data_IF_868648198615
#
_entry.id   IF_868648198615
#
_cell.length_a   1.000
_cell.length_b   1.000
_cell.length_c   1.000
_cell.angle_alpha   90.00
_cell.angle_beta   90.00
_cell.angle_gamma   90.00
#
_symmetry.space_group_name_H-M   'P 1'
#
loop_
_entity.id
_entity.type
_entity.pdbx_description
1 polymer ?
#
# COMPACT_ATOMS: atom_id res chain seq x y z
N UNK A 1 -13.50 23.82 7.31
CA UNK A 1 -12.37 22.73 8.09
C UNK A 1 -12.61 21.72 7.09
N UNK A 2 -11.23 21.62 6.32
CA UNK A 2 -11.29 21.13 5.06
C UNK A 2 -11.26 19.50 5.33
N UNK A 3 -11.58 18.60 4.99
CA UNK A 3 -11.79 17.39 4.99
C UNK A 3 -10.10 16.81 5.20
N UNK A 4 -9.59 15.66 5.89
CA UNK A 4 -8.06 15.45 5.95
C UNK A 4 -8.50 14.41 4.74
N UNK A 5 -7.62 14.42 3.92
CA UNK A 5 -7.79 13.78 2.46
C UNK A 5 -7.62 11.89 3.71
N UNK A 6 -8.07 11.30 2.34
CA UNK A 6 -7.79 10.02 2.27
C UNK A 6 -7.36 9.00 1.42
N UNK A 7 -6.18 8.18 1.89
CA UNK A 7 -5.92 7.55 0.07
C UNK A 7 -5.69 6.46 0.32
N UNK A 8 -6.20 5.60 -1.01
CA UNK A 8 -6.39 4.43 -0.69
C UNK A 8 -4.88 3.70 -1.16
N UNK A 9 -4.69 2.71 -1.21
CA UNK A 9 -3.19 2.38 -1.56
C UNK A 9 -3.19 0.89 -1.89
N UNK A 10 -3.57 0.14 -3.19
CA UNK A 10 -3.62 -1.04 -3.51
C UNK A 10 -2.11 -1.03 -4.03
N UNK A 11 -1.38 -2.15 -3.21
CA UNK A 11 0.00 -2.54 -3.38
C UNK A 11 0.51 -4.45 -3.56
N UNK A 12 1.57 -4.98 -4.38
CA UNK A 12 1.39 -6.30 -4.00
C UNK A 12 2.33 -6.32 -2.61
N UNK A 13 2.06 -7.47 -2.50
CA UNK A 13 2.99 -7.71 -1.00
C UNK A 13 2.87 -9.32 -0.81
N UNK A 14 3.64 -10.37 -1.50
CA UNK A 14 4.33 -11.73 -1.23
C UNK A 14 3.06 -12.17 -1.84
N UNK A 15 2.91 -11.99 -3.36
CA UNK A 15 1.60 -12.27 -4.25
C UNK A 15 0.56 -11.84 -4.09
N UNK A 16 0.22 -11.33 -3.19
CA UNK A 16 -1.58 -10.80 -2.52
C UNK A 16 -1.40 -9.01 -3.35
N UNK A 17 -2.24 -9.12 -3.88
CA UNK A 17 -2.84 -7.46 -3.76
C UNK A 17 -3.25 -6.73 -2.87
N UNK A 18 -2.75 -6.00 -1.76
CA UNK A 18 -3.37 -5.91 -0.86
C UNK A 18 -3.78 -3.79 -0.98
N UNK A 19 -4.99 -3.80 -0.08
CA UNK A 19 -5.34 -2.64 -0.15
C UNK A 19 -5.52 -1.80 1.71
N UNK A 20 -4.91 -0.64 1.38
CA UNK A 20 -5.37 -0.08 2.91
C UNK A 20 -5.28 1.28 2.56
N UNK A 21 -5.56 2.33 3.47
CA UNK A 21 -6.21 3.97 3.56
C UNK A 21 -5.35 4.56 4.73
N UNK A 22 -5.00 5.12 4.00
CA UNK A 22 -3.78 6.43 4.78
C UNK A 22 -4.51 7.83 4.95
N UNK A 23 -3.57 8.25 5.23
CA UNK A 23 -3.72 10.30 5.36
C UNK A 23 -2.95 10.90 5.05
N UNK A 24 -1.66 10.56 4.90
CA UNK A 24 -0.66 10.78 4.82
C UNK A 24 0.08 10.22 3.28
N UNK A 25 0.60 10.51 2.49
CA UNK A 25 1.78 9.94 1.21
C UNK A 25 2.70 11.20 1.31
N UNK A 26 3.83 10.57 0.87
CA UNK A 26 5.07 11.67 0.91
C UNK A 26 5.72 10.69 -0.08
N UNK A 27 7.04 11.49 -0.66
CA UNK A 27 8.00 11.24 -1.57
C UNK A 27 8.82 10.91 -0.70
N UNK A 28 9.80 9.76 -0.59
CA UNK A 28 10.42 9.05 0.77
C UNK A 28 11.95 9.59 0.33
N UNK A 29 12.25 10.34 1.29
CA UNK A 29 14.26 10.24 1.26
C UNK A 29 14.96 8.88 0.65
N UNK A 30 14.24 7.80 0.84
CA UNK A 30 14.72 6.48 0.97
C UNK A 30 14.35 6.49 -1.35
N UNK A 31 15.34 6.78 -1.69
CA UNK A 31 15.27 6.28 -3.24
C UNK A 31 14.13 4.98 -3.51
N UNK A 32 13.37 5.30 -4.45
CA UNK A 32 12.67 4.36 -4.80
C UNK A 32 11.39 3.77 -4.05
N UNK A 33 11.44 4.49 -3.01
CA UNK A 33 9.73 4.54 -2.01
C UNK A 33 9.45 5.81 -1.89
N UNK A 34 8.04 5.38 -1.27
CA UNK A 34 6.94 6.27 -0.86
C UNK A 34 6.27 5.54 0.71
N UNK A 35 6.51 6.84 1.19
CA UNK A 35 6.14 7.22 2.87
C UNK A 35 4.76 6.92 2.98
N UNK A 36 4.01 6.24 3.69
CA UNK A 36 2.51 6.32 4.22
C UNK A 36 2.55 6.11 5.29
N UNK A 37 1.58 7.29 6.25
CA UNK A 37 1.06 7.47 7.84
C UNK A 37 -0.07 7.36 7.83
N UNK A 38 -0.25 7.55 9.15
CA UNK A 38 -1.75 7.21 9.46
C UNK A 38 -2.76 6.09 9.13
N UNK A 39 -2.24 5.31 8.89
CA UNK A 39 -3.13 3.56 8.42
C UNK A 39 -4.36 4.48 9.13
N UNK A 40 -5.52 3.56 8.39
CA UNK A 40 -6.45 3.73 8.67
C UNK A 40 -7.51 2.73 8.70
N UNK A 41 -7.85 1.74 9.60
CA UNK A 41 -8.68 0.50 9.65
C UNK A 41 -9.79 0.63 10.00
N UNK A 42 -10.78 0.29 9.12
CA UNK A 42 -12.52 0.96 9.07
C UNK A 42 -13.01 -0.10 10.78
N UNK A 43 -14.41 0.14 11.02
CA UNK A 43 -14.06 0.18 12.00
C UNK A 43 -15.09 -1.57 12.05
N UNK A 44 -14.73 -2.29 13.40
CA UNK A 44 -15.04 -3.37 13.69
C UNK A 44 -16.77 -4.12 13.64
N UNK A 45 -17.37 -3.42 13.46
CA UNK A 45 -19.03 -3.24 13.38
C UNK A 45 -19.67 -4.21 12.77
N UNK A 46 -18.68 -4.58 12.06
CA UNK A 46 -19.38 -5.89 10.59
C UNK A 46 -18.98 -7.35 10.97
N UNK A 47 -19.90 -7.81 11.54
CA UNK A 47 -19.82 -9.54 12.37
C UNK A 47 -19.05 -10.57 10.99
N UNK A 48 -19.06 -10.35 10.02
CA UNK A 48 -18.24 -11.13 9.16
C UNK A 48 -16.73 -10.46 9.51
N UNK A 49 -15.72 -11.28 9.75
CA UNK A 49 -13.99 -11.55 10.32
C UNK A 49 -13.25 -11.47 8.50
N UNK A 50 -13.26 -10.87 7.90
CA UNK A 50 -12.23 -11.18 6.99
C UNK A 50 -10.52 -11.53 6.93
N UNK A 51 -10.21 -12.47 6.79
CA UNK A 51 -8.84 -13.18 7.26
C UNK A 51 -8.18 -11.93 6.58
N UNK A 52 -7.84 -11.96 5.54
CA UNK A 52 -7.16 -10.66 4.80
C UNK A 52 -7.51 -9.48 5.18
N UNK A 53 -8.46 -8.66 5.51
CA UNK A 53 -8.65 -7.34 6.55
C UNK A 53 -7.72 -7.75 8.19
N UNK A 54 -7.63 -8.67 8.73
CA UNK A 54 -7.34 -9.02 9.97
C UNK A 54 -5.56 -9.26 9.76
N UNK A 55 -5.19 -10.07 8.48
CA UNK A 55 -3.57 -9.94 8.05
C UNK A 55 -2.84 -8.85 8.11
N UNK A 56 -3.70 -7.92 7.36
CA UNK A 56 -3.42 -6.32 6.84
C UNK A 56 -3.20 -5.48 8.41
N UNK A 57 -4.28 -5.81 9.77
CA UNK A 57 -4.15 -4.81 10.80
C UNK A 57 -3.12 -5.68 11.32
N UNK A 58 -2.70 -6.65 11.50
CA UNK A 58 -1.58 -7.30 12.24
C UNK A 58 -0.17 -6.78 11.63
N UNK A 59 -0.39 -6.83 10.86
CA UNK A 59 0.87 -6.46 9.96
C UNK A 59 1.47 -5.01 10.17
N UNK A 60 0.16 -4.20 10.17
CA UNK A 60 0.41 -2.39 10.36
C UNK A 60 0.36 -2.46 11.66
N UNK A 61 0.00 -2.82 12.79
CA UNK A 61 0.11 -2.86 14.36
C UNK A 61 0.95 -2.32 14.49
N UNK A 62 0.84 -1.34 15.22
CA UNK A 62 2.18 -0.69 15.98
C UNK A 62 3.10 0.28 15.02
N UNK A 63 2.46 0.15 13.55
CA UNK A 63 3.52 0.74 12.48
C UNK A 63 3.13 2.10 12.57
N UNK A 64 4.02 3.13 12.75
CA UNK A 64 3.59 4.28 12.41
C UNK A 64 3.84 5.31 11.15
N UNK A 65 4.90 4.50 10.37
CA UNK A 65 4.97 4.95 8.92
C UNK A 65 5.57 3.43 8.21
N UNK A 66 5.07 3.70 6.87
CA UNK A 66 5.45 2.87 6.00
C UNK A 66 6.22 2.90 4.67
N UNK A 67 7.18 2.25 4.09
CA UNK A 67 8.08 2.60 3.04
C UNK A 67 7.82 2.08 1.96
N UNK A 68 6.58 1.65 0.94
CA UNK A 68 6.25 0.93 0.23
C UNK A 68 7.25 1.30 -1.23
N UNK A 69 7.71 0.26 -1.79
CA UNK A 69 8.63 0.33 -2.30
C UNK A 69 7.20 0.70 -3.67
N UNK A 70 8.01 1.44 -4.72
CA UNK A 70 7.14 2.11 -5.72
C UNK A 70 6.92 1.57 -7.01
N UNK A 71 7.70 0.32 -7.23
CA UNK A 71 7.29 -0.58 -8.04
C UNK A 71 6.46 -1.33 -7.08
N UNK A 72 6.06 -1.90 -6.51
CA UNK A 72 4.97 -2.80 -5.69
C UNK A 72 3.90 -1.91 -5.66
N UNK A 73 3.82 -0.90 -5.79
CA UNK A 73 2.17 -0.10 -5.66
C UNK A 73 1.79 -0.36 -7.45
N UNK A 74 0.36 -0.71 -6.96
CA UNK A 74 -0.31 -0.72 -8.59
C UNK A 74 -0.89 0.92 -8.72
N UNK A 75 -1.72 1.04 -7.47
CA UNK A 75 -2.53 2.45 -7.57
C UNK A 75 -2.50 3.34 -6.23
N UNK A 76 -2.50 4.61 -6.54
CA UNK A 76 -2.50 5.30 -4.98
C UNK A 76 -4.33 6.19 -5.96
N UNK A 77 -5.10 6.46 -4.86
CA UNK A 77 -6.26 7.25 -4.88
C UNK A 77 -6.63 8.00 -3.88
N UNK A 78 -6.41 9.30 -3.92
CA UNK A 78 -7.52 10.28 -3.26
C UNK A 78 -9.08 9.75 -3.37
N UNK A 79 -9.83 9.29 -1.99
CA UNK A 79 -10.92 8.91 -2.03
C UNK A 79 -11.83 9.67 -0.90
N UNK A 80 -13.24 9.99 -0.81
CA UNK A 80 -13.94 10.85 -0.44
C UNK A 80 -14.18 9.67 1.21
N UNK A 81 -13.80 8.49 0.98
CA UNK A 81 -14.60 7.32 2.44
C UNK A 81 -13.43 6.10 2.13
N UNK A 82 -13.68 5.32 3.37
CA UNK A 82 -12.63 4.48 3.55
C UNK A 82 -13.73 3.31 3.17
N UNK A 83 -13.13 2.25 2.44
CA UNK A 83 -13.88 1.34 1.92
C UNK A 83 -13.17 0.02 2.68
N UNK A 84 -13.95 -1.30 2.59
CA UNK A 84 -13.54 -2.39 3.37
C UNK A 84 -11.97 -3.13 2.88
N UNK A 85 -10.85 -2.92 3.64
CA UNK A 85 -9.62 -3.37 3.14
C UNK A 85 -9.39 -4.53 2.75
N UNK A 86 -9.13 -4.94 1.89
CA UNK A 86 -8.90 -6.50 1.26
C UNK A 86 -7.53 -6.94 0.84
N UNK A 87 -7.11 -8.17 1.06
CA UNK A 87 -6.44 -9.18 0.50
C UNK A 87 -6.52 -9.99 -0.49
N UNK A 88 -6.28 -9.41 -1.47
CA UNK A 88 -6.82 -10.76 -3.03
C UNK A 88 -5.43 -11.82 -3.37
N UNK A 89 -5.83 -13.06 -2.95
CA UNK A 89 -4.70 -13.74 -4.09
C UNK A 89 -4.48 -12.64 -5.65
N UNK A 90 -3.36 -12.42 -6.38
CA UNK A 90 -3.48 -11.89 -7.49
C UNK A 90 -3.46 -13.07 -8.33
N UNK A 91 -4.85 -13.68 -8.86
CA UNK A 91 -4.34 -13.80 -9.85
C UNK A 91 -4.92 -13.62 -11.09
N UNK A 92 -3.52 -13.46 -11.80
CA UNK A 92 -3.42 -12.63 -13.07
C UNK A 92 -2.08 -13.35 -13.43
N UNK A 93 -1.36 -13.04 -14.74
CA UNK A 93 -0.39 -13.29 -15.28
C UNK A 93 0.50 -11.75 -14.87
N UNK A 94 0.56 -11.89 -13.42
CA UNK A 94 1.86 -10.60 -12.78
C UNK A 94 2.89 -11.21 -13.34
N UNK A 95 3.43 -10.80 -14.20
CA UNK A 95 5.14 -11.16 -14.54
C UNK A 95 5.88 -9.69 -14.09
N UNK A 96 6.47 -10.27 -13.00
CA UNK A 96 7.57 -9.18 -12.10
C UNK A 96 8.36 -8.31 -13.35
N UNK A 97 8.49 -7.20 -13.06
CA UNK A 97 8.86 -6.24 -14.25
C UNK A 97 10.59 -6.49 -14.26
N UNK A 98 10.69 -6.26 -15.41
CA UNK A 98 12.66 -7.27 -15.29
C UNK A 98 13.33 -6.19 -14.35
N UNK A 99 13.58 -6.17 -13.58
CA UNK A 99 14.73 -5.38 -12.29
C UNK A 99 15.97 -5.49 -13.55
N UNK A 100 15.92 -4.06 -14.44
CA UNK A 100 17.13 -4.07 -14.50
C UNK A 100 17.29 -2.86 -14.95
N UNK A 101 17.27 -1.98 -13.58
CA UNK A 101 18.08 -0.64 -13.98
C UNK A 101 19.91 -0.33 -14.21
N UNK A 102 19.29 -0.68 -15.47
CA UNK A 102 20.85 -0.55 -16.28
C UNK A 102 21.39 0.98 -16.24
N UNK A 103 21.70 0.97 -14.88
CA UNK A 103 22.73 2.27 -15.43
C UNK A 103 23.76 2.01 -16.07
N UNK A 104 24.01 2.89 -17.12
CA UNK A 104 25.80 3.02 -17.71
C UNK A 104 26.50 2.35 -17.41
N UNK A 105 27.44 2.00 -17.80
CA UNK A 105 28.66 1.81 -16.31
C UNK A 105 29.15 3.26 -16.90
N UNK A 106 29.23 3.23 -15.51
CA UNK A 106 29.99 4.93 -15.74
C UNK A 106 31.55 4.64 -16.17
N UNK A 107 32.03 5.62 -17.01
CA UNK A 107 33.10 5.98 -18.04
C UNK A 107 33.79 5.97 -16.72
N UNK A 108 35.16 5.41 -17.42
CA UNK A 108 36.48 5.56 -16.31
C UNK A 108 37.26 6.63 -17.39
#
# INVERSE_FOLDING_TARGET
MAARPLYRISFLQQGELWELYARDIFQSELWGFIEVEGVVFGDDTKVVVDPGAEKLRRTFEGVSRSYLPMNAIVRIDEVEREGTPRAVKAEGNVTAFPGAMHWPPREE
#
